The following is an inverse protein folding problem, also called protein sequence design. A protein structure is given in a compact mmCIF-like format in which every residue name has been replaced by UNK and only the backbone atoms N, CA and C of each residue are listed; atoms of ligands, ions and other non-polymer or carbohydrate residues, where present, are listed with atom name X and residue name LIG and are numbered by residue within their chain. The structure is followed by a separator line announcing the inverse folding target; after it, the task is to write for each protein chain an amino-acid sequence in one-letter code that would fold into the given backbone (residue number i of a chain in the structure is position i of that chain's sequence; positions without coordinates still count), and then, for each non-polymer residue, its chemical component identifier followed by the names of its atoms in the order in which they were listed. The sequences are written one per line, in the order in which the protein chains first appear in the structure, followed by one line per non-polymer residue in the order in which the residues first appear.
data_IF_282518505646
#
_entry.id   IF_282518505646
#
_cell.length_a   1.000
_cell.length_b   1.000
_cell.length_c   1.000
_cell.angle_alpha   90.00
_cell.angle_beta   90.00
_cell.angle_gamma   90.00
#
_symmetry.space_group_name_H-M   'P 1'
#
loop_
_entity.id
_entity.type
_entity.pdbx_description
1 polymer ?
#
# COMPACT_ATOMS: atom_id res chain seq x y z
N UNK A 1 -19.67 5.67 -11.40
CA UNK A 1 -18.51 5.30 -11.33
C UNK A 1 -17.74 5.94 -11.54
N UNK A 2 -16.54 6.54 -10.29
CA UNK A 2 -15.88 7.47 -10.36
C UNK A 2 -14.59 7.22 -11.00
N UNK A 3 -14.34 8.07 -11.81
CA UNK A 3 -13.09 7.84 -12.33
C UNK A 3 -11.91 7.89 -11.60
N UNK A 4 -11.10 6.39 -11.28
CA UNK A 4 -9.99 6.67 -10.47
C UNK A 4 -8.89 7.47 -11.39
N UNK A 5 -8.40 8.51 -10.90
CA UNK A 5 -7.26 9.28 -11.11
C UNK A 5 -6.35 8.47 -10.30
N UNK A 6 -5.07 8.05 -11.84
CA UNK A 6 -4.25 7.00 -11.66
C UNK A 6 -3.27 8.00 -10.77
N UNK A 7 -2.94 7.98 -9.58
CA UNK A 7 -2.03 8.62 -8.84
C UNK A 7 -0.57 8.34 -9.32
N UNK A 8 0.01 9.19 -9.44
CA UNK A 8 1.41 9.28 -10.25
C UNK A 8 1.86 8.86 -9.39
N UNK A 9 2.88 7.30 -9.44
CA UNK A 9 3.86 6.83 -8.57
C UNK A 9 5.10 7.34 -7.57
N UNK A 10 5.22 8.51 -8.18
CA UNK A 10 6.07 9.25 -7.97
C UNK A 10 5.82 10.06 -6.47
N UNK A 11 4.27 9.56 -6.02
CA UNK A 11 3.84 10.52 -4.86
C UNK A 11 4.09 9.19 -3.45
N UNK A 12 4.53 7.83 -3.72
CA UNK A 12 4.41 7.09 -2.79
C UNK A 12 5.88 6.54 -2.33
N UNK A 13 6.32 6.77 -1.09
CA UNK A 13 7.46 6.21 -0.62
C UNK A 13 7.09 4.30 -0.87
N UNK A 14 8.58 3.68 -1.26
CA UNK A 14 8.53 2.54 -0.68
C UNK A 14 8.40 1.89 0.52
N UNK A 15 7.92 1.05 1.01
CA UNK A 15 8.18 0.36 2.05
C UNK A 15 8.99 0.07 2.79
N UNK A 16 9.16 -0.19 4.01
CA UNK A 16 10.61 -0.91 4.50
C UNK A 16 10.51 -1.84 4.22
N UNK A 17 11.97 -2.73 4.16
CA UNK A 17 12.42 -4.07 3.64
C UNK A 17 11.73 -4.49 4.64
N UNK A 18 11.83 -4.61 6.36
CA UNK A 18 11.54 -4.96 7.32
C UNK A 18 10.14 -5.13 7.89
N UNK A 19 9.14 -4.20 6.97
CA UNK A 19 7.47 -4.18 7.43
C UNK A 19 6.99 -4.90 5.66
N UNK A 20 8.07 -4.67 4.63
CA UNK A 20 6.86 -5.24 3.35
C UNK A 20 7.66 -6.95 3.90
N UNK A 21 8.26 -7.66 4.09
CA UNK A 21 8.26 -8.53 4.51
C UNK A 21 7.27 -9.16 5.69
N UNK A 22 7.25 -8.29 6.37
CA UNK A 22 5.83 -8.02 7.32
C UNK A 22 4.51 -8.32 7.38
N UNK A 23 4.11 -7.54 6.20
CA UNK A 23 2.92 -7.32 5.64
C UNK A 23 2.85 -8.75 4.49
N UNK A 24 3.77 -9.22 3.85
CA UNK A 24 3.41 -10.36 3.17
C UNK A 24 3.10 -11.41 4.27
N UNK A 25 3.79 -11.87 5.35
CA UNK A 25 3.64 -12.97 6.10
C UNK A 25 2.15 -12.70 6.91
N UNK A 26 1.58 -11.63 6.92
CA UNK A 26 0.02 -11.03 7.26
C UNK A 26 -0.95 -11.58 6.21
N UNK A 27 -0.32 -11.64 5.21
CA UNK A 27 -1.57 -11.61 3.78
C UNK A 27 -2.16 -12.61 3.89
N UNK A 28 -1.43 -13.84 4.06
CA UNK A 28 -2.00 -15.46 3.52
C UNK A 28 -1.65 -15.55 1.97
N UNK A 29 -0.97 -14.87 1.61
CA UNK A 29 -0.60 -14.45 0.02
C UNK A 29 -1.66 -14.48 -0.82
N UNK A 30 -2.75 -13.83 -0.40
CA UNK A 30 -3.58 -12.85 -1.28
C UNK A 30 -4.12 -11.67 -1.13
N UNK A 31 -4.69 -10.88 -2.21
CA UNK A 31 -4.61 -9.42 -1.74
C UNK A 31 -5.84 -9.07 -1.04
N UNK A 32 -5.06 -8.03 -0.32
CA UNK A 32 -6.11 -7.10 0.65
C UNK A 32 -7.09 -6.65 0.14
N UNK A 33 -7.42 -6.21 -0.95
CA UNK A 33 -9.12 -6.03 -1.58
C UNK A 33 -10.06 -6.59 -0.96
N UNK A 34 -11.07 -5.81 -0.35
CA UNK A 34 -12.10 -6.50 -0.13
C UNK A 34 -13.31 -6.58 -0.47
N UNK A 35 -13.95 -5.54 -1.94
CA UNK A 35 -14.73 -5.04 -2.24
C UNK A 35 -14.43 -4.91 -3.80
N UNK A 36 -14.77 -5.74 -4.78
CA UNK A 36 -15.19 -6.62 -4.41
C UNK A 36 -13.92 -7.24 -4.21
N UNK A 37 -14.27 -8.71 -3.62
CA UNK A 37 -13.10 -9.55 -2.68
C UNK A 37 -12.11 -9.81 -4.41
N UNK A 38 -10.73 -9.47 -3.91
CA UNK A 38 -9.89 -10.14 -4.77
C UNK A 38 -9.16 -11.23 -3.79
N UNK A 39 -9.13 -12.63 -4.91
CA UNK A 39 -8.85 -13.45 -4.26
C UNK A 39 -6.76 -14.15 -5.22
N UNK A 40 -6.60 -13.07 -5.68
CA UNK A 40 -5.49 -12.50 -6.30
C UNK A 40 -4.26 -13.67 -5.48
N UNK A 41 -3.62 -14.31 -5.48
CA UNK A 41 -2.38 -14.84 -5.28
C UNK A 41 -1.20 -13.25 -5.18
N UNK A 42 -0.29 -12.97 -4.47
CA UNK A 42 0.61 -12.28 -4.44
C UNK A 42 1.65 -12.46 -4.94
N UNK A 43 1.93 -13.98 -4.88
CA UNK A 43 3.57 -14.66 -5.05
C UNK A 43 2.16 -16.00 -6.31
N UNK A 44 3.32 -15.58 -7.45
CA UNK A 44 3.00 -16.39 -8.49
C UNK A 44 3.58 -17.90 -8.23
N UNK A 45 3.37 -19.05 -9.27
CA UNK A 45 3.82 -20.34 -9.30
C UNK A 45 5.94 -20.17 -9.42
N UNK A 46 5.95 -19.26 -10.18
CA UNK A 46 7.35 -19.11 -10.42
C UNK A 46 8.30 -18.22 -9.45
N UNK A 47 7.12 -18.10 -8.37
CA UNK A 47 7.77 -17.17 -7.32
C UNK A 47 8.46 -15.91 -7.42
N UNK A 48 7.39 -14.74 -8.70
CA UNK A 48 7.54 -13.53 -8.60
C UNK A 48 6.46 -12.84 -7.86
N UNK A 49 6.50 -11.84 -7.82
CA UNK A 49 5.89 -11.14 -6.76
C UNK A 49 4.44 -9.98 -7.60
N UNK A 50 3.49 -10.27 -7.09
CA UNK A 50 2.14 -9.40 -7.99
C UNK A 50 1.79 -8.83 -7.07
N UNK A 51 2.31 -7.34 -7.66
CA UNK A 51 1.48 -5.60 -7.27
C UNK A 51 2.20 -5.15 -6.40
N UNK A 52 1.36 -4.32 -5.66
CA UNK A 52 2.00 -3.09 -5.06
C UNK A 52 1.44 -3.18 -3.84
N UNK A 53 1.98 -2.78 -2.65
CA UNK A 53 2.33 -2.21 -1.40
C UNK A 53 1.36 -1.00 -1.62
N UNK A 54 0.09 -0.58 -0.80
CA UNK A 54 -0.83 0.49 -1.21
C UNK A 54 -0.35 1.09 0.10
N UNK A 55 -0.49 2.78 0.13
CA UNK A 55 -0.56 3.66 1.66
C UNK A 55 -1.77 4.06 2.05
N UNK A 56 -2.34 3.42 3.02
CA UNK A 56 -3.68 4.22 3.54
C UNK A 56 -3.52 5.71 3.22
N UNK A 57 -2.61 6.62 4.26
CA UNK A 57 -2.71 7.82 3.90
C UNK A 57 -1.47 8.24 3.17
N UNK A 58 -1.72 9.32 2.13
CA UNK A 58 -0.31 10.23 1.27
C UNK A 58 0.76 11.07 1.44
N UNK A 59 1.88 10.89 1.40
CA UNK A 59 2.89 11.55 1.83
C UNK A 59 2.44 13.22 1.42
N UNK A 60 2.03 13.41 0.61
CA UNK A 60 2.13 14.73 0.12
C UNK A 60 0.41 15.53 0.20
N UNK A 61 0.52 16.62 0.57
CA UNK A 61 -1.14 17.76 0.18
C UNK A 61 -1.59 17.44 -1.15
N UNK A 62 -2.86 16.86 -0.70
CA UNK A 62 -3.89 16.31 -2.12
C UNK A 62 -4.01 14.88 -2.32
N UNK A 63 -3.11 14.50 -1.75
CA UNK A 63 -2.84 12.90 -1.39
C UNK A 63 -4.00 11.85 -1.09
N UNK A 64 -4.72 10.99 -1.18
CA UNK A 64 -5.92 9.91 -0.67
C UNK A 64 -5.01 10.07 1.08
N UNK A 65 -5.91 10.96 1.58
CA UNK A 65 -6.32 11.04 2.77
C UNK A 65 -5.43 11.93 4.01
N UNK A 66 -4.25 12.50 3.41
CA UNK A 66 -3.49 12.80 3.46
C UNK A 66 -3.70 13.92 5.00
N UNK A 67 -5.15 15.16 4.88
CA UNK A 67 -5.66 15.78 5.73
C UNK A 67 -5.73 14.99 7.02
N UNK A 68 -5.91 13.59 6.98
CA UNK A 68 -5.95 12.80 8.45
C UNK A 68 -4.89 12.99 9.16
N UNK A 69 -2.98 13.02 8.55
CA UNK A 69 -1.58 13.38 9.17
C UNK A 69 -1.71 14.46 9.90
N UNK A 70 -0.75 14.29 10.80
CA UNK A 70 -0.42 15.32 11.74
C UNK A 70 0.23 16.29 11.52
N UNK A 71 1.56 15.87 10.61
CA UNK A 71 2.51 16.52 9.46
C UNK A 71 3.93 15.94 10.60
N UNK A 72 4.39 15.33 11.11
CA UNK A 72 5.40 15.65 12.15
C UNK A 72 6.15 14.88 11.32
N UNK A 73 6.47 13.43 11.07
CA UNK A 73 7.35 12.76 10.27
C UNK A 73 6.71 12.10 9.03
N UNK A 74 6.95 12.37 8.03
CA UNK A 74 7.07 11.39 6.35
C UNK A 74 7.25 10.29 6.31
N UNK A 75 8.60 9.47 7.16
CA UNK A 75 8.85 8.23 7.21
C UNK A 75 8.33 7.34 7.88
N UNK A 76 7.11 7.91 8.85
CA UNK A 76 6.10 7.24 9.77
C UNK A 76 5.13 6.50 8.88
N UNK A 77 4.90 7.24 7.46
CA UNK A 77 4.01 7.00 6.63
C UNK A 77 4.41 5.67 5.79
N UNK A 78 5.68 4.97 5.85
CA UNK A 78 6.37 3.86 5.85
C UNK A 78 5.87 2.29 6.67
N UNK A 79 5.46 3.03 7.93
CA UNK A 79 5.56 1.59 9.05
C UNK A 79 3.84 0.82 8.35
N UNK A 80 4.31 0.00 9.22
CA UNK A 80 3.11 -1.24 9.01
C UNK A 80 1.27 -0.59 9.32
N UNK A 81 1.03 0.07 9.97
CA UNK A 81 -0.29 0.79 10.29
C UNK A 81 -0.49 1.62 9.30
N UNK A 82 0.49 2.18 8.41
CA UNK A 82 -0.04 2.78 6.84
C UNK A 82 0.02 2.02 5.81
N UNK A 83 0.21 0.49 5.91
CA UNK A 83 0.62 0.10 4.69
C UNK A 83 -1.04 -1.20 4.48
#
# INVERSE_FOLDING_TARGET
MAKRTNGSEKNRKEPLAGVARRLWAFSGNECAWGDPHCSTRLVTEEGAWVGKIAHIIGAEPGSARHEAWDGQDVDQLRDFDNL
#
